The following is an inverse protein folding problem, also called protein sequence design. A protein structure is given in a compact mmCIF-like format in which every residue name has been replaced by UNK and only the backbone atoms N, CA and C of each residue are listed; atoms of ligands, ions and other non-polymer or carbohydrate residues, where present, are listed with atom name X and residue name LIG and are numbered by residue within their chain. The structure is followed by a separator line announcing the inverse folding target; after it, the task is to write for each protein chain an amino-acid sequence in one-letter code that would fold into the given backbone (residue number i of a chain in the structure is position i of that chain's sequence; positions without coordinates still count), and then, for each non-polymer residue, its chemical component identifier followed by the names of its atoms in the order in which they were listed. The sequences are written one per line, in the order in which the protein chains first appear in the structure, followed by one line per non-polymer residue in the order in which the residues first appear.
data_IF_128893364067
#
_entry.id   IF_128893364067
#
_cell.length_a   1.000
_cell.length_b   1.000
_cell.length_c   1.000
_cell.angle_alpha   90.00
_cell.angle_beta   90.00
_cell.angle_gamma   90.00
#
_symmetry.space_group_name_H-M   'P 1'
#
loop_
_entity.id
_entity.type
_entity.pdbx_description
1 polymer ?
#
# COMPACT_ATOMS: atom_id res chain seq x y z
N UNK A 1 -45.82 52.86 -14.29
CA UNK A 1 -44.34 52.60 -15.36
C UNK A 1 -43.03 51.81 -14.14
N UNK A 2 -42.12 50.85 -14.34
CA UNK A 2 -41.50 50.20 -13.86
C UNK A 2 -39.93 50.89 -14.12
N UNK A 3 -39.03 51.52 -13.16
CA UNK A 3 -37.55 52.13 -13.04
C UNK A 3 -37.00 51.36 -12.23
N UNK A 4 -35.41 51.13 -12.56
CA UNK A 4 -34.36 50.76 -11.85
C UNK A 4 -33.80 51.58 -10.50
N UNK A 5 -34.00 51.27 -9.29
CA UNK A 5 -33.29 52.05 -8.49
C UNK A 5 -32.25 52.84 -9.04
N UNK A 6 -31.88 54.49 -8.91
CA UNK A 6 -31.18 55.38 -8.84
C UNK A 6 -30.68 55.97 -10.40
N UNK A 7 -32.01 55.20 -11.44
CA UNK A 7 -31.37 55.39 -13.01
C UNK A 7 -31.52 57.01 -12.96
N UNK A 8 -30.81 57.41 -13.83
CA UNK A 8 -30.83 58.69 -14.12
C UNK A 8 -31.44 59.34 -15.66
N UNK A 9 -31.66 60.46 -15.70
CA UNK A 9 -32.78 61.42 -17.02
C UNK A 9 -33.45 60.67 -17.44
N UNK A 10 -34.47 59.96 -16.74
CA UNK A 10 -35.88 59.67 -16.93
C UNK A 10 -36.86 60.32 -17.35
N UNK A 11 -37.49 60.80 -18.59
CA UNK A 11 -38.18 61.30 -19.09
C UNK A 11 -39.74 60.81 -19.28
N UNK A 12 -40.77 60.78 -18.70
CA UNK A 12 -42.20 60.40 -18.39
C UNK A 12 -43.14 61.18 -19.31
N UNK A 13 -43.90 60.34 -20.02
CA UNK A 13 -44.68 61.03 -21.07
C UNK A 13 -46.34 60.85 -20.05
N UNK A 14 -47.26 62.28 -20.07
CA UNK A 14 -48.49 62.49 -20.02
C UNK A 14 -49.13 62.77 -21.25
N UNK A 15 -50.31 62.16 -20.88
CA UNK A 15 -51.64 62.55 -22.17
C UNK A 15 -52.28 63.49 -21.11
N UNK A 16 -52.30 64.78 -21.81
CA UNK A 16 -52.97 65.53 -21.04
C UNK A 16 -54.83 65.75 -21.76
N UNK A 17 -55.58 65.88 -21.20
CA UNK A 17 -56.80 65.98 -22.00
C UNK A 17 -57.73 67.34 -21.37
N UNK A 18 -58.60 68.02 -22.11
CA UNK A 18 -59.80 68.98 -21.81
C UNK A 18 -60.71 68.21 -19.79
N UNK A 19 -60.52 69.28 -19.56
CA UNK A 19 -61.35 68.77 -18.24
C UNK A 19 -62.89 69.21 -18.27
N UNK A 20 -63.74 69.42 -17.54
CA UNK A 20 -65.23 69.10 -17.42
C UNK A 20 -65.56 71.03 -17.97
N UNK A 21 -64.57 71.69 -18.06
CA UNK A 21 -64.42 73.36 -17.65
C UNK A 21 -63.97 73.61 -19.34
N UNK A 22 -63.74 72.92 -20.33
CA UNK A 22 -63.38 72.41 -21.42
C UNK A 22 -64.43 73.07 -22.46
N UNK A 23 -63.41 73.67 -23.53
CA UNK A 23 -64.89 73.42 -24.78
C UNK A 23 -65.15 72.75 -25.28
N UNK A 24 -63.90 71.52 -25.25
CA UNK A 24 -64.28 69.73 -25.44
C UNK A 24 -62.80 69.11 -24.46
N UNK A 25 -64.90 68.58 -23.22
CA UNK A 25 -64.17 67.93 -22.78
C UNK A 25 -63.48 66.38 -22.83
N UNK A 26 -62.12 66.40 -22.46
CA UNK A 26 -61.83 64.64 -23.19
C UNK A 26 -60.93 64.85 -24.29
N UNK A 27 -61.02 65.73 -25.16
CA UNK A 27 -60.26 65.59 -26.49
C UNK A 27 -58.84 66.32 -25.84
N UNK A 28 -57.67 65.67 -26.70
CA UNK A 28 -56.33 66.33 -26.30
C UNK A 28 -55.98 68.01 -26.13
N UNK A 29 -55.48 68.15 -25.57
CA UNK A 29 -54.91 69.96 -25.19
C UNK A 29 -53.73 69.75 -25.69
N UNK A 30 -53.60 70.98 -26.69
CA UNK A 30 -52.42 71.02 -27.38
C UNK A 30 -51.55 72.30 -26.75
N UNK A 31 -50.46 72.84 -27.14
CA UNK A 31 -49.97 74.00 -27.10
C UNK A 31 -49.64 74.22 -25.18
N UNK A 32 -49.94 73.77 -24.48
CA UNK A 32 -49.22 74.08 -23.08
C UNK A 32 -48.34 74.24 -23.01
N UNK A 33 -47.70 75.51 -22.22
CA UNK A 33 -46.52 76.15 -22.08
C UNK A 33 -45.93 75.65 -20.84
N UNK A 34 -44.48 75.21 -20.11
CA UNK A 34 -44.09 75.15 -18.64
C UNK A 34 -45.16 76.60 -17.65
N UNK A 35 -44.41 77.39 -18.44
CA UNK A 35 -45.22 78.45 -17.73
C UNK A 35 -47.37 78.25 -16.90
N UNK A 36 -48.08 77.65 -18.24
CA UNK A 36 -49.05 77.09 -17.45
C UNK A 36 -49.51 75.58 -16.42
N UNK A 37 -47.91 75.53 -16.90
CA UNK A 37 -48.05 74.31 -15.52
C UNK A 37 -47.27 75.07 -13.65
N UNK A 38 -46.34 75.68 -14.23
CA UNK A 38 -46.08 76.62 -13.17
C UNK A 38 -46.53 77.38 -12.41
N UNK A 39 -47.27 78.27 -13.48
CA UNK A 39 -47.76 79.54 -12.59
C UNK A 39 -49.51 78.88 -12.18
N UNK A 40 -49.95 78.36 -11.34
CA UNK A 40 -51.48 78.47 -11.02
C UNK A 40 -51.88 76.58 -10.72
N UNK A 41 -51.00 75.95 -11.85
CA UNK A 41 -50.78 74.66 -11.83
C UNK A 41 -49.22 73.76 -10.77
N UNK A 42 -49.10 73.23 -10.81
CA UNK A 42 -47.55 72.36 -11.04
C UNK A 42 -47.17 71.45 -11.45
N UNK A 43 -45.71 71.12 -11.36
CA UNK A 43 -45.17 69.92 -11.51
C UNK A 43 -44.71 69.64 -10.27
N UNK A 44 -44.74 67.86 -9.96
CA UNK A 44 -44.51 67.67 -8.58
C UNK A 44 -43.85 65.67 -9.17
N UNK A 45 -43.26 65.51 -7.78
CA UNK A 45 -43.12 63.89 -7.11
C UNK A 45 -43.38 63.76 -5.66
N UNK A 46 -43.90 63.07 -5.29
CA UNK A 46 -43.76 62.33 -3.77
C UNK A 46 -43.07 60.75 -3.66
N UNK A 47 -41.88 60.75 -2.99
CA UNK A 47 -41.57 59.42 -2.86
C UNK A 47 -42.83 58.62 -2.12
N UNK A 48 -42.86 57.47 -1.43
CA UNK A 48 -43.14 56.89 -0.86
C UNK A 48 -43.47 56.98 0.55
N UNK A 49 -44.15 57.83 1.29
CA UNK A 49 -43.77 58.20 2.62
C UNK A 49 -43.08 59.27 2.86
N UNK A 50 -43.05 60.41 1.89
CA UNK A 50 -42.18 61.82 1.78
C UNK A 50 -43.47 62.62 1.53
N UNK A 51 -43.17 63.72 1.72
CA UNK A 51 -43.63 65.09 1.30
C UNK A 51 -43.52 65.04 -0.17
N UNK A 52 -44.53 66.02 -0.91
CA UNK A 52 -44.23 66.21 -2.19
C UNK A 52 -43.74 67.18 -2.40
N UNK A 53 -42.39 66.99 -3.09
CA UNK A 53 -41.42 67.42 -3.55
C UNK A 53 -41.82 68.76 -4.96
N UNK A 54 -41.81 69.70 -5.07
CA UNK A 54 -41.99 70.52 -6.34
C UNK A 54 -41.05 70.45 -7.46
N UNK A 55 -41.22 70.14 -8.52
CA UNK A 55 -40.66 70.16 -9.94
C UNK A 55 -40.36 71.61 -10.74
N UNK A 56 -39.65 72.33 -10.47
CA UNK A 56 -39.64 73.20 -11.36
C UNK A 56 -39.31 73.15 -12.97
N UNK A 57 -39.97 73.37 -13.63
CA UNK A 57 -40.16 73.18 -15.20
C UNK A 57 -39.30 74.21 -15.73
N UNK A 58 -38.63 73.99 -17.01
CA UNK A 58 -37.84 74.69 -17.85
C UNK A 58 -38.87 73.99 -19.29
N UNK A 59 -38.72 75.16 -19.97
CA UNK A 59 -38.55 74.82 -22.27
C UNK A 59 -37.75 73.37 -21.88
N UNK A 60 -38.10 72.52 -22.61
CA UNK A 60 -37.48 71.80 -23.52
C UNK A 60 -37.17 71.60 -24.73
N UNK A 61 -35.65 72.01 -25.46
CA UNK A 61 -35.67 72.35 -26.88
C UNK A 61 -36.28 71.96 -28.04
N UNK A 62 -36.38 70.50 -27.95
CA UNK A 62 -37.67 69.82 -28.82
C UNK A 62 -37.98 68.47 -28.04
N UNK A 63 -39.07 67.98 -28.34
CA UNK A 63 -39.39 66.51 -28.19
C UNK A 63 -38.02 65.44 -27.94
N UNK A 64 -36.95 65.22 -29.16
CA UNK A 64 -35.83 64.72 -29.11
C UNK A 64 -34.88 65.02 -28.44
N UNK A 65 -34.58 66.45 -27.78
CA UNK A 65 -33.64 66.92 -27.09
C UNK A 65 -32.91 66.21 -25.89
N UNK A 66 -31.68 65.67 -25.48
CA UNK A 66 -31.43 65.76 -24.50
C UNK A 66 -31.92 65.57 -22.91
N UNK A 67 -31.88 64.81 -22.10
CA UNK A 67 -32.92 65.08 -20.74
C UNK A 67 -32.19 66.01 -19.94
N UNK A 68 -33.30 67.44 -19.54
CA UNK A 68 -33.28 68.28 -18.95
C UNK A 68 -33.49 67.98 -17.55
N UNK A 69 -33.58 68.07 -16.40
CA UNK A 69 -34.21 68.31 -15.11
C UNK A 69 -35.55 69.53 -15.51
N UNK A 70 -36.89 69.27 -15.09
CA UNK A 70 -37.84 69.72 -15.42
C UNK A 70 -37.98 69.87 -16.73
N UNK A 71 -37.61 69.78 -17.82
CA UNK A 71 -37.77 69.64 -19.32
C UNK A 71 -39.10 69.51 -19.06
N UNK A 72 -39.91 70.39 -19.99
CA UNK A 72 -41.36 70.21 -20.25
C UNK A 72 -41.65 70.52 -21.88
N UNK A 73 -42.77 69.73 -22.66
CA UNK A 73 -42.47 69.73 -24.14
C UNK A 73 -44.02 68.73 -24.92
N UNK A 74 -44.49 69.29 -25.73
CA UNK A 74 -45.57 68.92 -26.47
C UNK A 74 -44.45 68.12 -27.18
N UNK A 75 -45.41 66.34 -27.10
CA UNK A 75 -44.51 65.77 -28.30
C UNK A 75 -44.49 65.99 -29.61
N UNK A 76 -45.72 65.74 -30.23
CA UNK A 76 -46.43 66.58 -31.63
C UNK A 76 -47.91 66.65 -31.25
N UNK A 77 -47.80 67.79 -32.28
CA UNK A 77 -49.34 68.43 -32.07
C UNK A 77 -50.45 68.00 -33.00
N UNK A 78 -49.82 66.97 -33.81
CA UNK A 78 -50.28 66.58 -35.28
C UNK A 78 -51.47 65.33 -34.83
N UNK A 79 -49.98 64.23 -35.11
CA UNK A 79 -49.76 63.12 -35.14
C UNK A 79 -50.17 62.48 -33.81
N UNK A 80 -49.96 62.97 -32.65
CA UNK A 80 -49.73 62.87 -31.24
C UNK A 80 -50.64 63.55 -30.28
N UNK A 81 -51.37 64.41 -30.80
CA UNK A 81 -52.12 65.30 -30.02
C UNK A 81 -52.46 65.15 -28.23
N UNK A 82 -51.91 66.19 -27.38
CA UNK A 82 -51.78 66.27 -25.96
C UNK A 82 -50.72 65.27 -25.76
N UNK A 83 -49.91 64.92 -26.32
CA UNK A 83 -48.85 63.86 -25.88
C UNK A 83 -48.03 65.08 -25.01
N UNK A 84 -47.36 65.28 -24.04
CA UNK A 84 -46.36 65.43 -23.24
C UNK A 84 -44.94 64.62 -22.96
N UNK A 85 -43.69 65.21 -23.12
CA UNK A 85 -42.93 64.92 -22.17
C UNK A 85 -42.66 65.82 -21.20
N UNK A 86 -42.25 65.09 -19.99
CA UNK A 86 -41.73 65.65 -18.73
C UNK A 86 -40.48 65.06 -18.52
N UNK A 87 -39.41 65.92 -17.99
CA UNK A 87 -38.13 65.12 -17.79
C UNK A 87 -37.93 65.62 -15.98
N UNK A 88 -37.69 64.41 -15.39
CA UNK A 88 -37.85 64.34 -13.70
C UNK A 88 -36.42 64.33 -13.23
N UNK A 89 -36.17 64.85 -12.36
CA UNK A 89 -34.88 65.20 -11.41
C UNK A 89 -34.24 63.42 -11.71
N UNK A 90 -33.21 63.53 -11.76
CA UNK A 90 -32.62 62.04 -11.06
C UNK A 90 -32.95 61.48 -9.40
N UNK A 91 -33.26 62.19 -8.31
CA UNK A 91 -33.14 62.22 -6.76
C UNK A 91 -34.70 61.92 -7.12
N UNK A 92 -35.62 61.92 -7.96
CA UNK A 92 -37.06 61.55 -8.08
C UNK A 92 -36.71 59.90 -7.81
N UNK A 93 -36.08 59.32 -9.09
CA UNK A 93 -35.79 57.86 -9.13
C UNK A 93 -34.81 57.38 -8.23
N UNK A 94 -34.35 57.82 -6.99
CA UNK A 94 -33.35 57.70 -5.94
C UNK A 94 -33.56 56.24 -5.58
N UNK A 95 -32.74 54.90 -5.22
CA UNK A 95 -33.36 54.13 -4.06
C UNK A 95 -33.74 53.92 -2.76
N UNK A 96 -34.13 53.10 -2.36
CA UNK A 96 -34.72 53.57 -0.83
C UNK A 96 -36.14 53.51 -0.87
N UNK A 97 -37.27 53.62 -1.86
CA UNK A 97 -38.77 53.34 -1.58
C UNK A 97 -38.82 52.53 -2.57
N UNK A 98 -40.28 51.83 -2.60
CA UNK A 98 -40.77 50.93 -3.83
C UNK A 98 -42.11 51.74 -5.01
N UNK A 99 -42.28 52.87 -4.40
CA UNK A 99 -43.23 53.58 -5.11
C UNK A 99 -42.72 55.38 -5.30
N UNK A 100 -42.63 55.83 -6.12
CA UNK A 100 -42.93 56.78 -6.71
C UNK A 100 -44.38 57.50 -7.36
N UNK A 101 -44.87 58.63 -6.82
CA UNK A 101 -46.26 59.30 -7.42
C UNK A 101 -45.47 60.70 -8.38
N UNK A 102 -45.97 60.36 -9.78
CA UNK A 102 -45.87 61.86 -10.00
C UNK A 102 -46.85 62.49 -10.69
N UNK A 103 -46.86 63.57 -10.68
CA UNK A 103 -48.07 63.98 -11.16
C UNK A 103 -47.91 66.29 -11.82
N UNK A 104 -48.94 66.28 -12.39
CA UNK A 104 -48.71 67.16 -13.34
C UNK A 104 -50.35 67.92 -12.71
N UNK A 105 -50.55 69.11 -12.56
CA UNK A 105 -51.24 70.06 -12.09
C UNK A 105 -51.08 71.15 -12.92
N UNK A 106 -52.46 71.03 -14.58
CA UNK A 106 -52.40 72.25 -14.98
C UNK A 106 -52.84 73.79 -14.46
N UNK A 107 -52.69 74.38 -14.89
CA UNK A 107 -53.50 76.17 -14.10
C UNK A 107 -54.61 75.75 -14.73
N UNK A 108 -55.51 76.15 -13.53
CA UNK A 108 -57.41 76.06 -13.73
C UNK A 108 -57.59 77.22 -14.68
N UNK A 109 -57.11 77.92 -15.46
CA UNK A 109 -57.53 78.41 -16.44
C UNK A 109 -57.37 78.20 -18.23
N UNK A 110 -56.44 77.22 -18.07
CA UNK A 110 -56.72 76.32 -19.45
C UNK A 110 -57.61 75.03 -19.39
N UNK A 111 -58.47 74.93 -18.48
CA UNK A 111 -59.17 73.89 -18.52
C UNK A 111 -59.15 72.62 -18.53
N UNK A 112 -57.74 71.99 -18.13
CA UNK A 112 -56.96 70.79 -19.09
C UNK A 112 -56.44 69.64 -17.58
N UNK A 113 -56.39 68.45 -17.53
CA UNK A 113 -56.65 68.06 -16.75
C UNK A 113 -55.20 66.56 -17.04
N UNK A 114 -54.53 66.34 -15.94
CA UNK A 114 -53.28 64.94 -16.31
C UNK A 114 -53.45 63.90 -15.05
N UNK A 115 -53.83 62.78 -15.34
CA UNK A 115 -53.60 61.75 -14.26
C UNK A 115 -52.69 61.51 -13.39
N UNK A 116 -52.18 61.31 -12.26
CA UNK A 116 -50.89 60.89 -12.05
C UNK A 116 -50.61 59.73 -12.36
N UNK A 117 -49.02 59.59 -12.42
CA UNK A 117 -48.21 58.26 -12.93
C UNK A 117 -47.62 57.97 -11.50
N UNK A 118 -48.05 56.29 -11.67
CA UNK A 118 -47.29 55.52 -10.41
C UNK A 118 -45.89 55.30 -11.27
N UNK A 119 -44.83 55.19 -10.65
CA UNK A 119 -43.65 54.94 -11.00
C UNK A 119 -43.25 53.86 -9.84
N UNK A 120 -43.02 52.59 -9.83
CA UNK A 120 -42.13 51.46 -9.15
C UNK A 120 -41.10 51.81 -9.63
N UNK A 121 -40.45 50.95 -8.00
CA UNK A 121 -38.93 51.49 -8.36
C UNK A 121 -38.23 50.16 -8.05
N UNK A 122 -37.50 49.71 -8.86
CA UNK A 122 -37.30 47.98 -8.81
C UNK A 122 -35.20 48.35 -8.26
N UNK A 123 -35.13 47.60 -7.27
CA UNK A 123 -33.38 47.50 -7.34
C UNK A 123 -32.67 46.37 -8.74
N UNK A 124 -33.41 45.46 -9.25
CA UNK A 124 -33.42 44.46 -10.86
C UNK A 124 -33.71 45.22 -11.77
N UNK A 125 -32.53 45.67 -12.24
CA UNK A 125 -32.79 46.11 -13.81
C UNK A 125 -33.51 45.28 -14.81
N UNK A 126 -34.53 45.09 -15.04
CA UNK A 126 -35.34 44.18 -15.61
C UNK A 126 -34.86 44.39 -17.47
N UNK A 127 -34.40 45.70 -18.06
CA UNK A 127 -33.71 45.62 -19.46
C UNK A 127 -32.25 45.03 -19.52
N UNK A 128 -31.31 45.09 -18.28
CA UNK A 128 -30.97 44.41 -18.15
C UNK A 128 -30.26 43.21 -18.91
N UNK A 129 -29.13 42.94 -20.02
CA UNK A 129 -29.33 41.82 -20.76
C UNK A 129 -28.48 40.56 -20.09
N UNK A 130 -28.23 40.74 -18.89
CA UNK A 130 -26.69 39.84 -18.04
C UNK A 130 -27.48 39.58 -16.16
N UNK A 131 -28.70 38.87 -16.79
CA UNK A 131 -29.42 38.08 -15.81
C UNK A 131 -29.57 39.51 -14.92
N UNK A 132 -30.71 40.58 -15.16
CA UNK A 132 -31.68 41.10 -14.90
C UNK A 132 -30.52 41.99 -13.54
N UNK A 133 -29.20 42.38 -14.12
CA UNK A 133 -28.46 43.00 -13.28
C UNK A 133 -28.06 41.85 -11.90
N UNK A 134 -28.18 40.73 -11.73
CA UNK A 134 -27.96 39.59 -10.53
C UNK A 134 -26.04 39.22 -10.75
N UNK A 135 -25.60 40.06 -11.18
CA UNK A 135 -24.30 40.06 -11.22
C UNK A 135 -23.57 39.18 -10.62
N UNK A 136 -23.66 38.36 -9.18
CA UNK A 136 -23.14 37.61 -8.49
C UNK A 136 -24.08 36.02 -9.18
N UNK A 137 -24.45 35.84 -9.91
CA UNK A 137 -24.96 34.81 -11.09
C UNK A 137 -24.37 34.34 -11.77
N UNK A 138 -23.46 33.60 -12.26
CA UNK A 138 -23.08 33.24 -13.77
C UNK A 138 -23.24 33.58 -14.64
N UNK A 139 -22.71 33.77 -16.11
CA UNK A 139 -23.18 34.53 -16.88
C UNK A 139 -23.19 33.20 -18.01
N UNK A 140 -23.06 31.70 -17.66
CA UNK A 140 -22.78 31.04 -18.50
C UNK A 140 -24.13 30.53 -18.34
N UNK A 141 -24.52 29.75 -19.60
CA UNK A 141 -26.47 28.60 -19.69
C UNK A 141 -25.53 27.87 -18.63
N UNK A 142 -27.10 27.63 -17.37
CA UNK A 142 -26.69 26.16 -16.99
C UNK A 142 -26.34 25.20 -17.27
N UNK A 143 -25.59 24.66 -16.63
CA UNK A 143 -24.80 23.28 -17.45
C UNK A 143 -23.51 23.77 -18.23
N UNK A 144 -23.12 25.39 -18.61
CA UNK A 144 -22.24 25.25 -19.63
C UNK A 144 -20.92 25.37 -18.62
N UNK A 145 -19.74 25.90 -19.25
CA UNK A 145 -18.59 26.42 -18.81
C UNK A 145 -18.74 27.44 -18.17
N UNK A 146 -18.62 27.73 -16.74
CA UNK A 146 -18.75 28.85 -15.80
C UNK A 146 -19.97 29.20 -15.62
N UNK A 147 -21.26 28.00 -15.72
CA UNK A 147 -22.30 28.52 -15.25
C UNK A 147 -22.17 28.16 -14.27
N UNK A 148 -24.07 27.81 -14.00
CA UNK A 148 -24.23 26.96 -12.35
C UNK A 148 -24.63 25.73 -12.74
N UNK A 149 -24.16 24.66 -11.96
CA UNK A 149 -24.40 23.44 -12.17
C UNK A 149 -25.34 22.95 -11.90
N UNK A 150 -26.05 22.20 -13.03
CA UNK A 150 -27.81 21.54 -12.64
C UNK A 150 -27.65 20.05 -12.84
N UNK A 151 -28.55 19.47 -12.53
CA UNK A 151 -28.55 17.52 -12.78
C UNK A 151 -30.05 17.94 -13.59
N UNK A 152 -29.35 17.86 -14.95
CA UNK A 152 -30.29 18.11 -16.34
C UNK A 152 -30.95 16.58 -16.60
N UNK A 153 -31.00 15.54 -15.99
CA UNK A 153 -31.48 14.07 -15.45
C UNK A 153 -32.02 13.57 -14.37
N UNK A 154 -32.00 14.43 -13.30
CA UNK A 154 -32.96 14.33 -12.11
C UNK A 154 -32.11 13.15 -11.35
N UNK A 155 -30.54 12.71 -11.34
CA UNK A 155 -29.89 11.97 -10.84
C UNK A 155 -28.43 12.38 -10.72
N UNK A 156 -28.04 13.11 -11.55
CA UNK A 156 -26.36 13.04 -11.96
C UNK A 156 -25.91 14.57 -11.04
N UNK A 157 -25.37 14.41 -10.28
CA UNK A 157 -24.61 15.24 -9.25
C UNK A 157 -23.55 15.41 -10.04
N UNK A 158 -23.16 16.24 -10.60
CA UNK A 158 -21.47 16.46 -11.20
C UNK A 158 -20.29 16.61 -10.09
N UNK A 159 -20.90 17.00 -8.57
CA UNK A 159 -19.87 16.52 -7.36
C UNK A 159 -19.83 14.58 -7.68
N UNK A 160 -20.44 14.11 -7.92
CA UNK A 160 -20.97 13.00 -7.57
C UNK A 160 -20.12 11.90 -8.66
N UNK A 161 -19.24 12.93 -9.87
CA UNK A 161 -18.52 12.35 -10.77
C UNK A 161 -17.01 13.00 -10.21
N UNK A 162 -16.98 13.75 -9.63
CA UNK A 162 -15.91 13.99 -8.66
C UNK A 162 -15.36 13.27 -7.76
N UNK A 163 -16.10 13.27 -6.80
CA UNK A 163 -16.29 12.14 -5.57
C UNK A 163 -15.56 10.42 -6.41
N UNK A 164 -16.04 10.00 -7.42
CA UNK A 164 -15.89 8.53 -7.74
C UNK A 164 -14.69 8.79 -8.27
N UNK A 165 -13.86 9.79 -8.70
CA UNK A 165 -12.63 10.25 -9.07
C UNK A 165 -11.83 10.46 -7.74
N UNK A 166 -12.39 10.65 -6.66
CA UNK A 166 -11.38 11.32 -5.28
C UNK A 166 -11.37 10.22 -4.43
N UNK A 167 -12.40 9.42 -4.47
CA UNK A 167 -12.26 7.67 -3.73
C UNK A 167 -11.35 6.90 -4.81
N UNK A 168 -10.78 7.44 -5.83
CA UNK A 168 -9.69 6.22 -5.74
C UNK A 168 -8.21 8.13 -5.06
N UNK A 169 -8.40 7.80 -3.75
CA UNK A 169 -7.50 8.24 -2.96
C UNK A 169 -6.20 8.11 -2.97
N UNK A 170 -5.33 9.07 -2.94
CA UNK A 170 -3.80 8.92 -3.41
C UNK A 170 -2.95 7.64 -2.84
N UNK A 171 -3.61 7.11 -1.64
CA UNK A 171 -3.52 6.00 -0.95
C UNK A 171 -3.64 5.04 -1.60
N UNK A 172 -4.94 4.77 -2.23
CA UNK A 172 -5.04 3.58 -3.23
C UNK A 172 -4.53 3.64 -4.37
N UNK A 173 -4.23 4.76 -4.91
CA UNK A 173 -3.69 4.66 -6.19
C UNK A 173 -2.14 4.79 -6.13
N UNK A 174 -1.27 4.99 -4.86
CA UNK A 174 -0.06 4.36 -4.27
C UNK A 174 -0.48 3.34 -4.20
N UNK A 175 -1.01 2.04 -3.45
CA UNK A 175 -0.95 0.84 -3.63
C UNK A 175 -1.07 0.02 -4.67
N UNK A 176 -1.97 0.51 -5.65
CA UNK A 176 -2.01 0.04 -6.78
C UNK A 176 -0.61 0.23 -7.82
N UNK A 177 -0.23 1.68 -7.48
CA UNK A 177 1.36 1.56 -8.40
C UNK A 177 2.10 0.71 -7.79
N UNK A 178 2.15 0.81 -5.87
CA UNK A 178 3.45 -0.08 -5.43
C UNK A 178 2.88 -1.82 -6.04
N UNK A 179 1.56 -2.16 -6.30
CA UNK A 179 0.85 -3.00 -7.25
C UNK A 179 1.75 -3.42 -8.19
N UNK A 180 1.60 -2.24 -9.22
CA UNK A 180 2.13 -2.21 -10.65
C UNK A 180 3.34 -2.11 -10.68
N UNK A 181 4.26 -1.68 -10.05
CA UNK A 181 5.93 -1.17 -9.93
C UNK A 181 6.78 -1.71 -9.31
N UNK A 182 6.29 -3.02 -8.64
CA UNK A 182 7.34 -4.13 -8.02
C UNK A 182 7.58 -3.35 -6.68
N UNK A 183 6.69 -2.52 -6.45
CA UNK A 183 7.10 -1.97 -4.85
C UNK A 183 6.84 -3.01 -3.54
N UNK A 184 6.62 -2.34 -2.44
CA UNK A 184 7.01 -3.67 -0.96
C UNK A 184 6.54 -4.55 -1.15
N UNK A 185 5.37 -3.94 -1.44
CA UNK A 185 4.09 -5.16 -0.76
C UNK A 185 3.85 -6.45 -2.21
N UNK A 186 4.10 -5.80 -3.30
CA UNK A 186 4.60 -6.78 -4.66
C UNK A 186 5.85 -7.90 -4.19
N UNK A 187 6.59 -7.07 -3.79
CA UNK A 187 7.97 -8.02 -3.68
C UNK A 187 7.71 -9.07 -2.20
N UNK A 188 6.79 -8.83 -1.52
CA UNK A 188 6.39 -9.28 -0.68
C UNK A 188 5.58 -10.99 -0.87
N UNK A 189 4.57 -10.46 -2.09
CA UNK A 189 3.67 -10.93 -2.61
C UNK A 189 4.81 -12.36 -3.67
N UNK A 190 5.76 -11.67 -4.67
CA UNK A 190 6.34 -12.65 -5.25
C UNK A 190 7.43 -13.60 -4.39
N UNK A 191 7.95 -12.83 -2.78
CA UNK A 191 8.53 -13.89 -2.04
C UNK A 191 7.30 -15.31 -1.24
N UNK A 192 6.28 -15.06 -1.61
CA UNK A 192 5.17 -16.44 -1.56
C UNK A 192 5.73 -17.57 -2.95
N UNK A 193 6.17 -18.44 -2.24
CA UNK A 193 6.67 -19.73 -3.02
C UNK A 193 5.64 -20.35 -3.80
N UNK A 194 5.58 -19.79 -5.63
CA UNK A 194 4.29 -20.57 -6.19
C UNK A 194 4.47 -21.73 -6.79
N UNK A 195 5.57 -22.43 -6.16
CA UNK A 195 5.81 -23.98 -6.16
C UNK A 195 5.76 -24.70 -4.43
N UNK A 196 5.03 -25.52 -4.99
CA UNK A 196 4.55 -26.54 -3.66
C UNK A 196 6.26 -26.95 -2.78
N UNK A 197 6.01 -26.36 -1.75
CA UNK A 197 6.99 -26.49 -0.78
C UNK A 197 7.53 -27.99 -0.60
N UNK A 198 9.03 -28.11 -1.02
CA UNK A 198 9.40 -29.51 -0.48
C UNK A 198 10.43 -29.43 0.11
N UNK A 199 10.13 -29.83 1.74
CA UNK A 199 11.07 -30.83 2.55
C UNK A 199 12.13 -29.87 3.23
N UNK A 200 12.94 -28.76 2.73
CA UNK A 200 14.21 -28.13 3.17
C UNK A 200 13.87 -26.27 3.38
N UNK A 201 12.77 -26.50 2.64
CA UNK A 201 12.11 -24.95 2.72
C UNK A 201 10.76 -24.65 3.84
N UNK A 202 11.00 -24.98 4.95
CA UNK A 202 10.23 -25.30 6.13
C UNK A 202 11.19 -24.48 7.17
N UNK A 203 11.43 -23.95 7.98
CA UNK A 203 12.63 -24.21 9.13
C UNK A 203 12.46 -24.99 10.47
N UNK A 204 11.25 -25.68 10.62
CA UNK A 204 10.89 -26.32 11.31
C UNK A 204 11.73 -27.90 11.03
N UNK A 205 11.72 -28.31 10.11
CA UNK A 205 11.88 -29.19 9.44
C UNK A 205 13.62 -29.83 9.42
N UNK A 206 14.11 -28.37 9.19
CA UNK A 206 15.82 -28.42 9.08
C UNK A 206 16.37 -28.32 10.81
N UNK A 207 15.75 -27.88 11.51
CA UNK A 207 15.78 -28.06 13.04
C UNK A 207 15.80 -29.73 13.49
N UNK A 208 14.91 -30.28 13.24
CA UNK A 208 15.17 -31.69 13.19
C UNK A 208 15.59 -32.32 12.72
N UNK A 209 16.30 -32.37 11.11
CA UNK A 209 17.66 -33.11 10.76
C UNK A 209 18.61 -32.14 11.12
N UNK A 210 19.20 -32.53 12.28
CA UNK A 210 20.76 -32.03 12.61
C UNK A 210 21.74 -32.71 11.67
N UNK A 211 22.86 -31.68 11.16
CA UNK A 211 23.78 -32.45 9.95
C UNK A 211 24.53 -33.41 11.20
N UNK A 212 24.51 -34.32 12.22
CA UNK A 212 25.35 -34.86 12.58
C UNK A 212 24.16 -36.40 12.55
N UNK A 213 23.04 -35.87 12.45
CA UNK A 213 22.04 -37.27 11.81
C UNK A 213 22.40 -37.84 10.25
N UNK A 214 22.54 -36.52 9.62
CA UNK A 214 22.78 -36.75 8.08
C UNK A 214 24.30 -37.26 7.56
N UNK A 215 25.24 -37.22 8.97
CA UNK A 215 26.63 -37.61 8.72
C UNK A 215 25.94 -39.14 8.91
N UNK A 216 25.11 -39.71 9.67
CA UNK A 216 25.32 -40.99 10.30
C UNK A 216 24.63 -41.97 9.04
N UNK A 217 23.39 -40.99 8.41
CA UNK A 217 22.85 -41.24 7.46
C UNK A 217 23.97 -41.47 5.83
N UNK A 218 24.55 -40.55 5.89
CA UNK A 218 25.71 -41.00 4.62
C UNK A 218 26.76 -41.83 5.05
N UNK A 219 27.29 -41.88 6.05
CA UNK A 219 27.85 -43.44 6.84
C UNK A 219 27.46 -44.71 6.29
N UNK A 220 26.27 -44.93 6.12
CA UNK A 220 25.86 -45.89 6.54
C UNK A 220 25.51 -46.05 4.93
N UNK A 221 24.98 -45.32 4.12
CA UNK A 221 25.06 -45.24 2.46
C UNK A 221 26.24 -45.58 1.97
N UNK A 222 26.95 -44.37 2.09
CA UNK A 222 28.42 -44.65 1.17
C UNK A 222 29.31 -45.50 1.95
N UNK A 223 29.42 -46.73 2.53
CA UNK A 223 30.34 -47.75 2.67
C UNK A 223 30.78 -47.35 4.00
N UNK A 224 30.89 -46.20 4.81
CA UNK A 224 32.01 -45.86 5.98
C UNK A 224 31.91 -46.52 7.20
N UNK A 225 32.19 -46.24 8.29
CA UNK A 225 33.13 -46.46 9.38
C UNK A 225 31.98 -48.02 10.54
N UNK A 226 30.91 -47.68 10.27
CA UNK A 226 29.28 -48.55 10.48
C UNK A 226 29.34 -49.35 9.89
N UNK A 227 29.16 -49.33 8.04
CA UNK A 227 29.28 -50.49 7.68
C UNK A 227 30.21 -51.43 7.45
N UNK A 228 31.23 -51.15 7.47
CA UNK A 228 32.30 -52.39 7.39
C UNK A 228 32.50 -52.56 9.28
N UNK A 229 31.93 -52.23 9.95
CA UNK A 229 31.70 -52.62 11.68
C UNK A 229 30.81 -53.74 11.32
N UNK A 230 29.50 -54.05 10.61
CA UNK A 230 28.63 -54.10 10.59
C UNK A 230 28.73 -55.66 8.82
N UNK A 231 29.53 -55.35 8.85
CA UNK A 231 30.20 -56.43 7.32
C UNK A 231 30.91 -57.41 8.17
N UNK A 232 31.61 -56.89 9.39
CA UNK A 232 32.42 -57.78 9.90
C UNK A 232 31.98 -58.75 11.03
N UNK A 233 30.71 -58.32 11.36
CA UNK A 233 29.40 -59.48 12.14
C UNK A 233 29.34 -60.45 11.29
N UNK A 234 29.95 -62.18 11.97
CA UNK A 234 29.80 -63.11 11.20
C UNK A 234 28.30 -63.29 10.85
N UNK A 235 27.86 -63.47 9.83
CA UNK A 235 26.14 -63.83 9.36
C UNK A 235 25.83 -65.18 9.08
N UNK A 236 27.02 -66.02 9.13
CA UNK A 236 26.55 -66.93 9.47
C UNK A 236 26.80 -68.01 10.67
N UNK A 237 26.33 -69.27 11.60
CA UNK A 237 26.13 -69.31 12.67
C UNK A 237 27.33 -70.12 12.76
N UNK A 238 28.48 -69.08 14.51
CA UNK A 238 29.23 -69.40 14.98
C UNK A 238 29.49 -70.86 15.52
N UNK A 239 30.38 -71.50 14.66
CA UNK A 239 30.39 -72.92 14.34
C UNK A 239 31.99 -73.48 15.13
N UNK A 240 32.27 -73.98 16.38
CA UNK A 240 33.17 -74.53 17.63
C UNK A 240 34.48 -74.39 17.13
N UNK A 241 34.84 -73.82 16.25
CA UNK A 241 36.48 -73.37 15.61
C UNK A 241 37.03 -72.09 15.59
N UNK A 242 35.56 -71.46 16.26
CA UNK A 242 36.11 -69.79 15.69
C UNK A 242 36.63 -69.44 17.23
N UNK A 243 36.99 -69.88 17.94
CA UNK A 243 37.52 -69.29 19.09
C UNK A 243 38.83 -69.77 19.64
N UNK A 244 39.54 -68.90 18.96
CA UNK A 244 41.24 -69.52 19.18
C UNK A 244 41.73 -70.19 20.52
N UNK A 245 41.01 -70.26 21.06
CA UNK A 245 41.08 -71.12 23.06
C UNK A 245 40.72 -72.52 22.87
N UNK A 246 39.77 -72.84 22.07
CA UNK A 246 39.25 -74.51 21.62
C UNK A 246 39.98 -75.20 20.88
N UNK A 247 40.82 -74.36 19.57
CA UNK A 247 41.27 -74.95 18.32
C UNK A 247 42.84 -75.86 18.99
N UNK A 248 43.37 -75.13 20.23
CA UNK A 248 45.02 -75.80 20.61
C UNK A 248 44.31 -76.99 21.47
N UNK A 249 43.14 -77.80 21.84
CA UNK A 249 43.10 -79.08 22.63
C UNK A 249 42.45 -80.05 22.35
N UNK A 250 42.42 -79.56 20.60
CA UNK A 250 42.01 -81.01 19.77
C UNK A 250 42.73 -81.33 18.91
N UNK A 251 43.58 -80.75 18.89
CA UNK A 251 44.77 -81.70 17.71
C UNK A 251 45.08 -83.15 17.89
N UNK A 252 44.79 -83.64 17.04
CA UNK A 252 44.96 -85.25 16.68
C UNK A 252 46.16 -86.02 17.42
N UNK A 253 46.91 -85.17 17.90
CA UNK A 253 47.95 -85.88 18.97
C UNK A 253 47.84 -86.50 19.85
N UNK A 254 46.76 -85.83 20.49
CA UNK A 254 46.35 -86.13 22.16
C UNK A 254 45.62 -87.77 22.28
N UNK A 255 44.71 -87.53 21.22
CA UNK A 255 44.11 -88.93 20.95
C UNK A 255 44.53 -90.29 20.53
N UNK A 256 45.67 -90.44 19.29
CA UNK A 256 46.51 -91.34 19.16
C UNK A 256 47.54 -92.13 20.19
N UNK A 257 47.82 -90.86 21.06
CA UNK A 257 48.57 -91.81 22.80
C UNK A 257 47.94 -92.42 23.40
N UNK A 258 46.43 -92.36 23.28
CA UNK A 258 45.54 -93.27 24.16
C UNK A 258 45.42 -94.72 23.27
N UNK A 259 45.69 -94.41 22.27
CA UNK A 259 45.50 -96.03 21.43
C UNK A 259 46.72 -97.07 21.38
N UNK A 260 47.82 -96.13 21.03
CA UNK A 260 49.51 -96.92 21.61
C UNK A 260 49.78 -97.29 22.89
N UNK A 261 49.19 -96.90 23.91
CA UNK A 261 49.36 -97.03 25.42
C UNK A 261 49.15 -98.51 26.12
N UNK A 262 48.49 -99.07 25.82
CA UNK A 262 48.06 -100.12 27.23
C UNK A 262 46.90 -101.42 26.21
N UNK A 263 46.80 -101.85 24.64
CA UNK A 263 46.49 -103.00 23.91
C UNK A 263 47.57 -103.64 23.12
N UNK A 264 48.19 -105.29 24.21
CA UNK A 264 48.95 -105.70 23.54
C UNK A 264 48.97 -106.02 21.97
N UNK A 265 49.33 -105.68 21.06
CA UNK A 265 49.71 -105.84 19.83
C UNK A 265 50.20 -106.78 19.12
N UNK A 266 50.76 -108.04 19.83
CA UNK A 266 51.51 -108.97 19.55
C UNK A 266 51.52 -110.19 20.38
N UNK A 267 50.81 -111.08 20.26
CA UNK A 267 50.06 -112.40 20.86
C UNK A 267 51.22 -113.39 21.00
N UNK A 268 52.39 -113.10 20.83
CA UNK A 268 53.88 -113.85 20.82
C UNK A 268 54.39 -113.06 22.36
N UNK A 269 54.11 -111.88 23.07
CA UNK A 269 54.36 -111.45 24.02
C UNK A 269 53.90 -111.73 25.08
N UNK A 270 52.92 -112.92 25.20
CA UNK A 270 52.90 -113.65 25.91
C UNK A 270 53.59 -114.53 26.45
N UNK A 271 54.20 -114.62 28.01
CA UNK A 271 55.43 -115.75 28.02
C UNK A 271 54.31 -117.34 28.22
N UNK A 272 54.79 -118.33 27.71
CA UNK A 272 54.19 -119.83 27.41
C UNK A 272 55.15 -120.28 28.29
N UNK A 273 56.40 -119.98 29.30
CA UNK A 273 56.74 -121.34 29.63
C UNK A 273 56.92 -120.55 31.35
N UNK A 274 56.94 -121.69 32.43
CA UNK A 274 57.21 -121.07 33.82
C UNK A 274 58.38 -120.70 34.12
N UNK A 275 58.71 -119.32 34.44
CA UNK A 275 59.99 -118.98 35.06
C UNK A 275 60.57 -119.24 36.16
N UNK A 276 61.47 -119.60 36.66
CA UNK A 276 61.70 -120.41 37.90
C UNK A 276 62.92 -119.56 38.54
N UNK A 277 62.94 -118.55 39.38
CA UNK A 277 63.77 -117.91 40.48
C UNK A 277 64.70 -117.06 39.62
N UNK A 278 65.29 -115.92 40.18
CA UNK A 278 65.33 -115.31 41.70
C UNK A 278 66.02 -114.23 41.73
N UNK A 279 65.19 -112.88 41.92
CA UNK A 279 65.93 -111.74 42.35
C UNK A 279 64.78 -111.04 43.15
N UNK A 280 64.93 -110.68 44.49
CA UNK A 280 64.58 -110.30 45.78
C UNK A 280 64.62 -110.81 47.04
N UNK A 281 66.09 -111.16 47.08
CA UNK A 281 66.95 -111.37 47.87
C UNK A 281 68.05 -111.11 48.09
N UNK A 282 68.53 -109.89 48.61
CA UNK A 282 70.29 -110.04 48.75
C UNK A 282 70.85 -110.74 49.80
N UNK A 283 72.44 -111.33 49.97
CA UNK A 283 73.20 -111.08 50.72
C UNK A 283 74.41 -110.39 50.42
N UNK A 284 73.97 -109.38 51.04
CA UNK A 284 76.19 -109.13 50.71
C UNK A 284 77.13 -107.85 49.61
N UNK A 285 77.15 -107.10 49.94
CA UNK A 285 78.47 -105.88 48.98
C UNK A 285 79.32 -105.31 49.40
N UNK A 286 80.13 -105.73 49.62
CA UNK A 286 81.63 -105.81 50.30
C UNK A 286 82.83 -105.54 49.41
N UNK A 287 83.23 -103.65 49.39
CA UNK A 287 84.64 -103.27 49.54
C UNK A 287 85.22 -103.47 47.87
N UNK A 288 85.60 -102.19 47.55
CA UNK A 288 87.18 -102.09 47.58
C UNK A 288 87.15 -100.91 45.98
N UNK A 289 87.60 -100.36 46.41
CA UNK A 289 88.04 -99.61 45.25
C UNK A 289 89.74 -98.80 45.08
N UNK A 290 90.02 -98.46 43.90
CA UNK A 290 91.74 -98.02 43.58
C UNK A 290 92.12 -96.79 44.57
N UNK A 291 93.59 -97.41 45.00
CA UNK A 291 94.07 -96.00 45.86
C UNK A 291 94.60 -95.36 45.40
N UNK A 292 94.57 -93.19 45.86
CA UNK A 292 94.96 -92.50 45.19
C UNK A 292 96.49 -92.60 45.38
N UNK A 293 97.70 -93.74 46.85
CA UNK A 293 98.90 -93.42 46.26
C UNK A 293 98.89 -94.23 44.82
N UNK A 294 98.18 -94.97 44.44
CA UNK A 294 98.43 -95.91 43.08
C UNK A 294 98.78 -95.02 42.03
N UNK A 295 97.60 -93.41 41.89
CA UNK A 295 97.53 -93.06 40.76
C UNK A 295 98.51 -92.17 40.78
N UNK A 296 99.38 -91.84 42.12
CA UNK A 296 100.55 -91.11 41.92
C UNK A 296 102.03 -91.08 41.65
N UNK A 297 102.14 -92.93 41.73
CA UNK A 297 103.30 -93.76 41.33
C UNK A 297 103.13 -93.32 40.00
N UNK A 298 102.54 -93.32 39.12
CA UNK A 298 102.54 -92.87 37.62
C UNK A 298 102.89 -91.64 36.87
N UNK A 299 103.18 -90.66 38.19
CA UNK A 299 103.41 -89.55 37.84
C UNK A 299 104.98 -88.96 37.68
N UNK A 300 105.89 -89.81 38.96
CA UNK A 300 107.47 -89.30 38.97
C UNK A 300 107.88 -89.73 37.87
N UNK A 301 107.85 -91.44 37.20
CA UNK A 301 108.68 -92.05 36.14
C UNK A 301 108.60 -91.06 34.94
N UNK A 302 107.72 -90.66 34.80
CA UNK A 302 107.54 -89.44 33.76
C UNK A 302 108.83 -88.58 33.11
N UNK A 303 109.44 -88.07 34.55
CA UNK A 303 109.83 -86.66 34.79
C UNK A 303 111.34 -87.11 34.67
N UNK A 304 112.17 -88.32 34.46
CA UNK A 304 113.31 -88.43 34.78
C UNK A 304 114.04 -88.90 33.21
N UNK A 305 112.95 -89.16 32.52
CA UNK A 305 113.18 -89.19 30.92
C UNK A 305 113.28 -87.84 30.17
N UNK A 306 113.61 -86.87 30.91
CA UNK A 306 113.57 -85.48 30.26
C UNK A 306 115.26 -85.26 30.62
N UNK A 307 115.99 -85.82 31.27
CA UNK A 307 117.91 -85.38 31.32
C UNK A 307 118.32 -86.10 30.16
N UNK A 308 118.39 -87.23 29.41
CA UNK A 308 118.77 -87.63 28.66
C UNK A 308 118.77 -86.75 26.92
N UNK A 309 117.50 -86.34 27.19
CA UNK A 309 117.78 -85.79 25.26
C UNK A 309 118.70 -84.46 24.95
N UNK A 310 119.49 -84.86 24.03
CA UNK A 310 120.18 -83.31 23.08
C UNK A 310 121.38 -82.56 24.07
N UNK A 311 122.25 -83.10 23.38
CA UNK A 311 123.60 -82.03 23.18
C UNK A 311 123.09 -80.76 23.47
N UNK A 312 123.75 -80.06 24.57
CA UNK A 312 124.13 -78.63 24.28
C UNK A 312 125.13 -78.44 22.67
N UNK A 313 125.00 -77.53 22.76
CA UNK A 313 125.35 -76.31 21.38
C UNK A 313 127.09 -77.14 21.09
N UNK A 314 127.48 -76.54 19.83
CA UNK A 314 128.78 -76.27 19.11
C UNK A 314 130.27 -76.49 19.73
N UNK A 315 131.08 -76.93 19.47
CA UNK A 315 132.60 -77.52 19.63
C UNK A 315 132.26 -78.97 20.55
#
# INVERSE_FOLDING_TARGET
MIVTAGKTNVSVYYYIVGDAGNASPGEPVTGLLFSDIETGGSASYARQGAARVDLTLITLASASAAHADGGFILVDDTNMPGVYRCDYADATFAAGVDEVSLSIVVASGKNAVAAPIKVQITDVDLRDSVRGGMTALPNAAADAAGGLPISDAGGLALDTQLAATNEVTAARMATLTDWINGGRLDLLLDAIPTTAMRGTDSAALASEVTAARMATLTDWINGGRLDLLLDAIPTTAMRGTDSAALASVATEARLAELDAANLPTDVAAIPTTAMRGTDGALTDKAGFSLSTAGILAFWHQALTAIVTAGSVGKL
#
